data_IF_475432794700
#
_entry.id   IF_475432794700
#
_cell.length_a   1.000
_cell.length_b   1.000
_cell.length_c   1.000
_cell.angle_alpha   90.00
_cell.angle_beta   90.00
_cell.angle_gamma   90.00
#
_symmetry.space_group_name_H-M   'P 1'
#
loop_
_entity.id
_entity.type
_entity.pdbx_description
1 polymer ?
#
# COMPACT_ATOMS: atom_id res chain seq x y z
N UNK A 1 64.79 26.08 41.56
CA UNK A 1 63.88 24.86 40.81
C UNK A 1 62.71 24.75 41.63
N UNK A 2 61.55 25.25 40.47
CA UNK A 2 60.00 25.64 40.79
C UNK A 2 59.69 24.52 39.85
N UNK A 3 58.97 23.42 40.99
CA UNK A 3 58.28 22.40 40.57
C UNK A 3 57.14 22.88 40.13
N UNK A 4 56.34 22.65 38.86
CA UNK A 4 54.67 23.00 38.08
C UNK A 4 54.21 22.05 38.36
N UNK A 5 52.96 21.42 39.45
CA UNK A 5 52.07 20.20 39.31
C UNK A 5 50.73 20.46 38.45
N UNK A 6 50.82 20.15 37.66
CA UNK A 6 49.56 19.77 36.32
C UNK A 6 48.58 19.27 37.12
N UNK A 7 47.49 19.98 37.59
CA UNK A 7 46.01 19.18 37.84
C UNK A 7 45.15 18.91 36.53
N UNK A 8 45.34 17.49 36.00
CA UNK A 8 44.04 16.89 34.93
C UNK A 8 42.75 17.40 35.97
N UNK A 9 42.03 18.39 35.20
CA UNK A 9 41.03 18.44 35.43
C UNK A 9 40.05 16.92 34.33
N UNK A 10 39.44 16.18 35.16
CA UNK A 10 38.30 15.22 34.22
C UNK A 10 37.39 15.43 34.32
N UNK A 11 37.07 16.06 32.79
CA UNK A 11 35.73 16.27 32.36
C UNK A 11 34.54 15.43 32.70
N UNK A 12 33.93 15.41 33.29
CA UNK A 12 32.36 13.92 33.33
C UNK A 12 31.68 14.52 32.45
N UNK A 13 31.77 13.61 30.81
CA UNK A 13 30.49 13.98 30.05
C UNK A 13 29.17 12.95 30.55
N UNK A 14 28.16 14.01 31.41
CA UNK A 14 27.15 13.18 31.84
C UNK A 14 26.35 13.05 30.50
N UNK A 15 26.17 11.79 30.31
CA UNK A 15 25.32 11.48 28.91
C UNK A 15 24.32 11.61 29.26
N UNK A 16 23.12 12.21 29.42
CA UNK A 16 21.53 11.96 29.45
C UNK A 16 21.23 11.13 28.47
N UNK A 17 20.46 9.82 29.06
CA UNK A 17 19.96 9.02 28.41
C UNK A 17 18.57 9.54 27.97
N UNK A 18 18.14 9.88 27.14
CA UNK A 18 16.96 10.55 26.99
C UNK A 18 16.26 8.98 26.85
N UNK A 19 15.44 8.43 28.03
CA UNK A 19 14.62 7.37 27.79
C UNK A 19 13.63 7.46 26.70
N UNK A 20 13.49 7.11 25.51
CA UNK A 20 12.36 7.19 24.89
C UNK A 20 11.04 6.90 25.42
N UNK A 21 9.92 7.66 26.15
CA UNK A 21 9.01 7.23 26.64
C UNK A 21 8.56 6.45 25.44
N UNK A 22 7.83 5.29 25.57
CA UNK A 22 6.90 4.41 24.68
C UNK A 22 5.83 5.28 24.54
N UNK A 23 5.20 6.44 23.64
CA UNK A 23 3.97 6.92 23.47
C UNK A 23 3.04 5.52 23.16
N UNK A 24 2.55 5.95 24.49
CA UNK A 24 1.33 4.86 24.26
C UNK A 24 0.06 5.04 23.27
N UNK A 25 -0.27 4.38 22.82
CA UNK A 25 -0.90 4.86 21.48
C UNK A 25 -2.68 5.45 21.67
N UNK A 26 -2.86 5.34 23.05
CA UNK A 26 -4.18 5.42 23.62
C UNK A 26 -4.03 5.66 25.32
N UNK A 27 -5.28 5.93 25.37
CA UNK A 27 -5.44 6.09 27.05
C UNK A 27 -5.59 4.86 27.57
N UNK A 28 -4.71 4.67 28.97
CA UNK A 28 -4.76 3.31 29.47
C UNK A 28 -5.61 2.03 29.73
N UNK A 29 -7.10 2.84 29.31
CA UNK A 29 -8.17 1.95 28.96
C UNK A 29 -8.56 1.22 27.56
N UNK A 30 -7.08 1.64 26.74
CA UNK A 30 -7.35 1.64 25.43
C UNK A 30 -8.31 2.97 24.62
N UNK A 31 -8.74 3.41 25.08
CA UNK A 31 -10.18 4.66 24.40
C UNK A 31 -9.05 5.31 23.70
N UNK A 32 -9.66 5.33 22.59
CA UNK A 32 -8.91 7.08 22.15
C UNK A 32 -10.17 7.12 21.21
N UNK A 33 -10.06 9.16 20.40
CA UNK A 33 -11.20 9.51 19.85
C UNK A 33 -11.01 9.04 18.22
N UNK A 34 -11.91 8.81 17.35
CA UNK A 34 -11.66 9.04 16.31
C UNK A 34 -12.38 10.42 15.48
N UNK A 35 -11.31 10.92 14.72
CA UNK A 35 -11.90 12.35 13.85
C UNK A 35 -12.65 11.84 11.95
N UNK A 36 -12.76 12.70 11.91
CA UNK A 36 -13.47 13.23 10.62
C UNK A 36 -14.30 11.68 9.96
N UNK A 37 -13.95 11.13 8.57
CA UNK A 37 -14.57 10.65 8.20
C UNK A 37 -14.71 9.09 8.52
N UNK A 38 -13.92 8.92 9.41
CA UNK A 38 -12.85 7.73 10.15
C UNK A 38 -14.67 7.07 10.97
N UNK A 39 -15.56 7.94 11.24
CA UNK A 39 -17.02 7.66 12.14
C UNK A 39 -18.01 7.64 11.45
N UNK A 40 -17.61 7.71 10.23
CA UNK A 40 -18.75 7.49 9.07
C UNK A 40 -18.89 6.18 8.71
N UNK A 41 -20.36 5.50 8.46
CA UNK A 41 -20.66 4.34 8.23
C UNK A 41 -19.93 4.09 6.50
N UNK A 42 -20.27 2.48 6.25
CA UNK A 42 -19.16 2.17 5.38
C UNK A 42 -20.86 2.61 3.89
N UNK A 43 -22.43 2.43 4.75
CA UNK A 43 -23.30 2.89 3.24
C UNK A 43 -22.80 4.89 3.18
N UNK A 44 -22.21 5.24 3.59
CA UNK A 44 -21.64 6.93 3.27
C UNK A 44 -20.96 6.50 2.28
N UNK A 45 -19.93 5.94 2.78
CA UNK A 45 -18.75 5.85 1.83
C UNK A 45 -18.89 5.29 0.06
N UNK A 46 -20.20 4.59 0.44
CA UNK A 46 -20.25 3.42 -0.95
C UNK A 46 -21.33 4.80 -1.88
N UNK A 47 -22.22 5.60 -0.99
CA UNK A 47 -22.86 6.27 -1.36
C UNK A 47 -21.54 7.34 -2.17
N UNK A 48 -20.71 8.12 -1.48
CA UNK A 48 -19.70 9.30 -1.46
C UNK A 48 -18.66 8.18 -3.23
N UNK A 49 -18.62 7.14 -3.54
CA UNK A 49 -18.02 6.57 -4.27
C UNK A 49 -19.16 6.49 -5.61
N UNK A 50 -20.42 6.18 -5.61
CA UNK A 50 -21.43 6.37 -6.53
C UNK A 50 -21.52 7.37 -7.13
N UNK A 51 -21.62 8.61 -6.28
CA UNK A 51 -22.09 9.51 -6.80
C UNK A 51 -20.69 10.21 -7.27
N UNK A 52 -19.60 9.54 -6.97
CA UNK A 52 -18.39 10.24 -8.06
C UNK A 52 -18.30 9.76 -9.43
N UNK A 53 -18.91 10.47 -10.50
CA UNK A 53 -18.40 10.42 -11.88
C UNK A 53 -17.31 10.69 -11.98
N UNK A 54 -16.83 10.07 -13.22
CA UNK A 54 -15.37 10.96 -13.58
C UNK A 54 -15.64 11.92 -14.65
N UNK A 55 -16.61 12.06 -15.07
CA UNK A 55 -17.63 13.38 -16.33
C UNK A 55 -18.19 14.19 -15.16
N UNK A 56 -18.32 13.98 -13.88
CA UNK A 56 -19.33 14.61 -13.34
C UNK A 56 -18.81 16.27 -12.53
N UNK A 57 -19.75 16.86 -13.42
CA UNK A 57 -19.18 18.90 -12.88
C UNK A 57 -19.82 19.20 -11.22
N UNK A 58 -19.76 17.80 -10.82
CA UNK A 58 -20.96 17.98 -8.91
C UNK A 58 -19.32 17.94 -7.97
N UNK A 59 -18.79 19.10 -8.33
CA UNK A 59 -17.37 19.52 -6.95
C UNK A 59 -17.96 18.78 -5.85
N UNK A 60 -19.05 19.00 -5.39
CA UNK A 60 -19.61 18.40 -4.06
C UNK A 60 -19.47 16.85 -3.64
N UNK A 61 -19.82 15.98 -4.92
CA UNK A 61 -19.77 14.58 -4.47
C UNK A 61 -18.26 14.02 -4.89
N UNK A 62 -17.20 15.05 -5.84
CA UNK A 62 -16.15 14.39 -5.90
C UNK A 62 -15.53 14.86 -4.73
N UNK A 63 -15.78 16.04 -4.52
CA UNK A 63 -15.04 16.51 -2.52
C UNK A 63 -15.36 15.39 -1.70
N UNK A 64 -17.14 15.13 -1.40
CA UNK A 64 -17.24 13.82 -0.41
C UNK A 64 -16.03 12.89 -0.35
N UNK A 65 -16.51 12.20 -2.37
CA UNK A 65 -15.42 11.00 -1.60
C UNK A 65 -13.63 11.33 -1.43
N UNK A 66 -13.11 12.30 -2.02
CA UNK A 66 -11.92 12.72 -1.83
C UNK A 66 -11.63 12.71 0.03
N UNK A 67 -12.46 13.23 0.60
CA UNK A 67 -12.55 13.50 2.00
C UNK A 67 -12.27 12.25 2.73
N UNK A 68 -12.93 10.97 2.21
CA UNK A 68 -12.57 9.91 2.41
C UNK A 68 -11.35 9.35 2.10
N UNK A 69 -10.98 9.26 1.39
CA UNK A 69 -9.84 8.91 0.69
C UNK A 69 -8.64 9.36 1.69
N UNK A 70 -8.75 11.07 1.35
CA UNK A 70 -8.03 11.69 2.09
C UNK A 70 -7.49 11.41 3.87
N UNK A 71 -9.00 11.13 4.58
CA UNK A 71 -8.51 10.49 5.62
C UNK A 71 -7.69 9.32 5.86
N UNK A 72 -8.05 7.78 5.05
CA UNK A 72 -7.62 7.07 4.61
C UNK A 72 -6.17 6.99 4.39
N UNK A 73 -5.20 8.21 3.83
CA UNK A 73 -4.31 8.19 3.61
C UNK A 73 -3.34 9.03 4.80
N UNK A 74 -4.06 9.73 5.30
CA UNK A 74 -3.38 10.29 7.02
C UNK A 74 -3.57 9.24 7.66
N UNK A 75 -4.64 8.74 7.92
CA UNK A 75 -4.65 7.66 8.80
C UNK A 75 -2.99 6.43 8.72
N UNK A 76 -3.08 5.62 7.21
CA UNK A 76 -2.09 5.50 6.70
C UNK A 76 -0.62 6.23 6.94
N UNK A 77 0.01 7.13 7.08
CA UNK A 77 1.20 8.27 7.34
C UNK A 77 0.89 8.07 8.70
N UNK A 78 -0.30 8.21 9.71
CA UNK A 78 0.04 7.81 11.13
C UNK A 78 0.22 6.28 11.77
N UNK A 79 -0.21 5.11 10.88
CA UNK A 79 0.66 3.97 10.88
C UNK A 79 2.14 3.70 10.04
N UNK A 80 2.71 4.48 9.72
CA UNK A 80 3.72 4.48 9.16
C UNK A 80 4.64 5.03 10.13
N UNK A 81 4.44 6.41 10.79
CA UNK A 81 4.60 6.82 11.97
C UNK A 81 4.72 6.28 13.22
N UNK A 82 4.17 5.53 14.05
CA UNK A 82 3.52 4.96 15.00
C UNK A 82 3.62 3.30 15.21
N UNK A 83 3.24 2.91 14.00
CA UNK A 83 3.60 0.98 14.01
C UNK A 83 4.90 0.92 14.05
N UNK A 84 5.57 0.45 14.99
CA UNK A 84 7.01 0.14 15.05
C UNK A 84 7.45 -1.24 13.80
N UNK A 85 8.80 -0.89 13.32
CA UNK A 85 9.46 -1.38 12.50
C UNK A 85 8.48 -1.24 11.34
N UNK A 86 7.99 0.08 11.09
CA UNK A 86 7.13 0.28 9.73
C UNK A 86 7.84 1.59 8.83
N UNK A 87 8.10 1.46 7.70
CA UNK A 87 8.90 2.40 6.79
C UNK A 87 7.12 3.46 6.31
N UNK A 88 6.80 1.97 5.58
CA UNK A 88 5.29 1.99 4.81
C UNK A 88 4.67 1.32 4.61
N UNK A 89 3.33 1.07 5.41
CA UNK A 89 2.50 0.00 5.52
C UNK A 89 2.16 -0.28 3.71
N UNK A 90 1.59 0.80 3.29
CA UNK A 90 1.15 0.39 1.59
C UNK A 90 2.09 0.98 1.26
N UNK A 91 3.18 0.09 0.38
CA UNK A 91 4.32 0.76 0.05
C UNK A 91 3.79 0.80 -2.20
N UNK A 92 2.67 -0.17 -2.28
CA UNK A 92 2.66 -0.20 -3.71
C UNK A 92 1.00 -0.01 -4.02
N UNK A 93 -0.20 0.13 -3.07
CA UNK A 93 -1.48 0.69 -3.15
C UNK A 93 -1.40 2.23 -3.73
N UNK A 94 -2.64 2.14 -4.01
CA UNK A 94 -3.19 3.52 -4.75
C UNK A 94 -4.47 4.53 -4.06
N UNK A 95 -4.66 5.67 -3.99
CA UNK A 95 -5.64 5.68 -3.67
C UNK A 95 -7.33 5.35 -4.69
N UNK A 96 -6.92 4.73 -5.65
CA UNK A 96 -8.14 3.95 -6.59
C UNK A 96 -8.23 2.75 -5.80
N UNK A 97 -7.49 1.74 -5.54
CA UNK A 97 -7.26 0.78 -5.29
C UNK A 97 -8.05 0.69 -3.27
N UNK A 98 -7.52 1.62 -2.60
CA UNK A 98 -7.95 1.92 -1.36
C UNK A 98 -9.69 2.14 -1.82
N UNK A 99 -10.21 2.80 -2.78
CA UNK A 99 -11.75 3.03 -3.03
C UNK A 99 -12.29 1.55 -3.15
N UNK A 100 -11.35 0.98 -4.12
CA UNK A 100 -11.98 -0.42 -4.27
C UNK A 100 -12.07 -1.36 -3.06
N UNK A 101 -10.60 -1.62 -2.48
CA UNK A 101 -10.98 -2.80 -0.98
C UNK A 101 -11.88 -2.28 -0.48
N UNK A 102 -12.02 -0.85 0.16
CA UNK A 102 -12.57 -0.59 0.93
C UNK A 102 -14.35 -0.83 0.60
N UNK A 103 -14.89 -0.32 -1.03
CA UNK A 103 -15.83 -0.60 -1.32
C UNK A 103 -16.18 -1.78 -1.59
N UNK A 104 -15.28 -2.53 -1.61
CA UNK A 104 -16.20 -4.07 -1.94
C UNK A 104 -16.56 -4.63 -0.45
N UNK A 105 -15.59 -4.40 0.50
CA UNK A 105 -16.02 -4.35 2.10
C UNK A 105 -17.23 -4.26 2.33
N UNK A 106 -17.85 -2.15 2.35
CA UNK A 106 -18.53 -1.65 2.53
C UNK A 106 -19.93 -1.89 1.87
N UNK A 107 -20.03 -2.49 0.85
CA UNK A 107 -21.03 -3.09 -0.13
C UNK A 107 -22.11 -3.95 0.49
N UNK A 108 -20.72 -5.14 1.37
CA UNK A 108 -21.59 -6.22 2.28
C UNK A 108 -21.93 -5.97 3.70
N UNK A 109 -21.10 -4.53 4.31
CA UNK A 109 -21.23 -3.78 5.29
C UNK A 109 -21.80 -2.98 5.37
N UNK A 110 -22.65 -2.80 5.29
CA UNK A 110 -23.05 -0.96 5.16
C UNK A 110 -23.76 -0.40 6.56
N UNK A 111 -23.46 -1.15 7.75
CA UNK A 111 -23.43 0.04 8.86
C UNK A 111 -21.81 -0.28 9.81
N UNK A 112 -20.95 -0.64 9.05
CA UNK A 112 -19.47 -0.61 9.86
C UNK A 112 -19.33 0.70 9.50
N UNK A 113 -18.09 1.42 10.54
CA UNK A 113 -17.62 2.13 10.59
C UNK A 113 -16.23 2.27 9.48
N UNK A 114 -15.92 2.91 8.54
CA UNK A 114 -15.03 3.54 7.89
C UNK A 114 -13.78 2.75 8.89
N UNK A 115 -13.43 3.73 9.93
CA UNK A 115 -12.14 3.33 10.64
C UNK A 115 -12.09 1.83 10.82
N UNK A 116 -13.12 1.03 11.12
CA UNK A 116 -13.26 -0.42 11.60
C UNK A 116 -12.23 -1.27 10.63
N UNK A 117 -12.99 -0.37 9.06
CA UNK A 117 -12.71 -1.18 7.92
C UNK A 117 -11.19 -1.08 7.56
N UNK A 118 -10.90 0.10 7.44
CA UNK A 118 -9.50 0.36 7.44
C UNK A 118 -8.16 -0.19 8.44
N UNK A 119 -9.18 -0.28 9.85
CA UNK A 119 -8.01 -1.15 10.53
C UNK A 119 -7.88 -2.45 10.26
N UNK A 120 -8.91 -2.98 9.68
CA UNK A 120 -8.07 -4.48 9.09
C UNK A 120 -7.65 -4.42 8.08
N UNK A 121 -7.55 -3.37 6.94
CA UNK A 121 -6.77 -3.14 6.28
C UNK A 121 -5.53 -3.56 6.58
N UNK A 122 -5.57 -2.50 7.39
CA UNK A 122 -3.68 -1.95 7.92
C UNK A 122 -3.31 -3.54 8.45
N UNK A 123 -4.10 -4.41 9.19
CA UNK A 123 -4.10 -5.74 9.38
C UNK A 123 -3.44 -6.55 8.37
N UNK A 124 -4.36 -6.63 7.43
CA UNK A 124 -3.55 -7.09 6.32
C UNK A 124 -2.42 -7.27 5.92
N UNK A 125 -2.48 -5.46 5.61
CA UNK A 125 -0.92 -4.64 4.89
C UNK A 125 0.24 -4.84 5.94
N UNK A 126 -0.06 -5.32 6.99
CA UNK A 126 1.13 -5.46 7.76
C UNK A 126 2.23 -6.57 7.30
N UNK A 127 1.96 -7.99 6.60
CA UNK A 127 2.87 -8.03 6.14
C UNK A 127 3.62 -7.84 5.13
N UNK A 128 2.79 -7.47 4.53
CA UNK A 128 3.94 -6.45 2.86
C UNK A 128 4.55 -5.10 2.84
N UNK A 129 4.37 -4.80 4.72
CA UNK A 129 5.03 -3.90 4.69
C UNK A 129 6.42 -3.44 4.33
N UNK A 130 6.90 -2.31 3.72
CA UNK A 130 8.20 -1.77 3.76
C UNK A 130 8.86 -1.62 5.58
N UNK A 131 9.59 -2.50 5.73
CA UNK A 131 10.53 -2.10 7.40
C UNK A 131 11.48 -0.91 7.13
N UNK A 132 11.88 -0.68 6.47
CA UNK A 132 13.13 0.24 5.95
C UNK A 132 12.96 0.84 4.44
N UNK A 133 13.52 2.05 4.53
CA UNK A 133 13.47 3.10 3.21
C UNK A 133 13.91 2.50 1.82
N UNK A 134 13.53 2.68 0.86
CA UNK A 134 14.08 1.59 -0.42
C UNK A 134 14.00 2.97 -1.04
N UNK A 135 14.50 2.72 -1.87
CA UNK A 135 14.75 3.56 -3.35
C UNK A 135 13.37 3.40 -4.16
N UNK A 136 13.13 4.82 -5.32
CA UNK A 136 11.83 4.59 -6.19
C UNK A 136 12.56 4.60 -7.52
N UNK A 137 11.87 3.59 -8.10
CA UNK A 137 12.28 3.54 -9.88
C UNK A 137 10.88 3.93 -10.63
N UNK A 138 11.10 4.76 -11.48
CA UNK A 138 10.15 4.84 -12.48
C UNK A 138 10.26 4.51 -13.76
N UNK A 139 9.23 3.32 -13.94
CA UNK A 139 8.97 2.71 -14.92
C UNK A 139 7.91 2.86 -16.08
N UNK A 140 8.95 2.98 -17.58
CA UNK A 140 7.95 3.76 -18.34
C UNK A 140 8.00 2.84 -19.72
N UNK A 141 7.13 2.71 -20.00
CA UNK A 141 6.22 1.81 -21.00
C UNK A 141 5.60 2.87 -22.34
N UNK A 142 6.19 2.42 -23.48
CA UNK A 142 5.06 3.21 -24.76
C UNK A 142 3.94 1.84 -24.72
N UNK A 143 2.56 2.94 -24.57
CA UNK A 143 1.52 1.79 -25.13
C UNK A 143 1.12 1.33 -26.35
N UNK A 144 0.36 0.89 -27.05
CA UNK A 144 0.10 0.46 -28.05
C UNK A 144 -0.24 1.36 -29.40
N UNK A 145 -0.66 2.53 -28.33
CA UNK A 145 -0.77 4.16 -28.71
C UNK A 145 0.40 4.66 -29.28
N UNK A 146 1.48 4.40 -28.44
CA UNK A 146 2.63 5.17 -28.87
C UNK A 146 2.91 6.48 -27.57
N UNK A 147 1.87 6.14 -26.55
CA UNK A 147 1.97 6.87 -24.97
C UNK A 147 2.73 6.45 -23.95
N UNK A 148 3.55 7.69 -23.51
CA UNK A 148 4.07 7.26 -22.47
C UNK A 148 3.40 6.73 -20.95
N UNK A 149 3.22 5.25 -20.91
CA UNK A 149 2.69 4.90 -19.19
C UNK A 149 3.91 4.35 -18.23
N UNK A 150 3.43 4.91 -16.92
CA UNK A 150 4.68 5.21 -16.00
C UNK A 150 4.06 4.61 -14.88
N UNK A 151 4.61 3.91 -13.75
CA UNK A 151 4.51 3.48 -12.70
C UNK A 151 5.55 3.75 -11.97
N UNK A 152 5.73 4.85 -10.62
CA UNK A 152 6.52 5.12 -10.06
C UNK A 152 7.03 4.34 -8.81
N UNK A 153 7.82 3.46 -8.15
CA UNK A 153 7.63 2.18 -7.30
C UNK A 153 8.57 1.67 -6.26
N UNK A 154 8.91 1.48 -5.04
CA UNK A 154 9.79 1.37 -4.71
C UNK A 154 11.04 -0.32 -5.35
N UNK A 155 12.13 -0.28 -5.48
CA UNK A 155 12.70 -1.30 -5.72
C UNK A 155 12.43 -2.52 -5.41
N UNK A 156 12.66 -2.30 -3.48
CA UNK A 156 11.98 -3.69 -2.51
C UNK A 156 10.33 -4.40 -3.26
N UNK A 157 9.71 -3.38 -3.55
CA UNK A 157 8.37 -3.80 -3.98
C UNK A 157 8.58 -4.87 -5.71
N UNK A 158 9.44 -3.83 -6.23
CA UNK A 158 10.08 -4.97 -7.77
C UNK A 158 10.75 -6.25 -7.10
N UNK A 159 11.67 -6.32 -6.25
CA UNK A 159 12.09 -7.37 -5.69
C UNK A 159 11.18 -8.53 -5.16
N UNK A 160 10.41 -7.70 -4.41
CA UNK A 160 9.09 -8.90 -4.25
C UNK A 160 8.24 -9.54 -5.39
N UNK A 161 7.69 -8.59 -6.19
CA UNK A 161 7.08 -9.12 -7.44
C UNK A 161 8.08 -10.21 -8.64
N UNK A 162 9.64 -9.94 -8.57
CA UNK A 162 9.95 -10.72 -9.15
C UNK A 162 9.90 -11.96 -8.52
N UNK A 163 10.40 -11.87 -6.91
CA UNK A 163 10.24 -13.50 -6.74
C UNK A 163 9.09 -13.87 -6.08
N UNK A 164 7.69 -13.72 -6.20
CA UNK A 164 6.43 -14.36 -6.34
C UNK A 164 5.84 -14.68 -8.15
N UNK A 165 6.78 -13.78 -9.02
CA UNK A 165 6.98 -13.91 -10.52
C UNK A 165 7.94 -15.27 -10.45
N UNK A 166 8.62 -15.39 -10.38
CA UNK A 166 9.50 -16.51 -9.73
C UNK A 166 8.94 -17.91 -9.02
N UNK A 167 8.22 -17.75 -8.36
CA UNK A 167 7.60 -19.37 -7.33
C UNK A 167 6.63 -19.53 -8.38
N UNK A 168 6.02 -18.45 -9.61
CA UNK A 168 4.71 -19.09 -10.56
C UNK A 168 5.53 -19.50 -11.75
N UNK A 169 6.59 -19.49 -11.61
CA UNK A 169 7.83 -20.31 -13.08
C UNK A 169 7.50 -19.06 -14.12
N UNK A 170 7.16 -17.50 -14.12
CA UNK A 170 6.97 -17.16 -14.94
C UNK A 170 8.17 -15.66 -14.53
N UNK A 171 8.96 -15.68 -14.34
CA UNK A 171 10.64 -14.90 -14.04
C UNK A 171 11.54 -16.05 -14.02
N UNK A 172 12.54 -15.79 -14.68
CA UNK A 172 13.72 -16.93 -14.08
C UNK A 172 14.98 -15.80 -13.84
N UNK A 173 15.07 -14.69 -14.25
CA UNK A 173 16.16 -13.84 -13.66
C UNK A 173 16.80 -13.74 -12.07
N UNK A 174 17.46 -12.95 -12.04
CA UNK A 174 17.98 -12.89 -10.56
C UNK A 174 17.23 -11.91 -9.77
N UNK A 175 16.50 -12.02 -8.40
CA UNK A 175 15.49 -11.53 -7.72
C UNK A 175 16.23 -10.37 -6.93
N UNK A 176 16.40 -9.24 -7.83
CA UNK A 176 17.39 -8.05 -7.28
C UNK A 176 17.02 -6.47 -7.19
N UNK A 177 15.17 -6.56 -7.37
CA UNK A 177 14.94 -5.54 -7.40
C UNK A 177 14.94 -4.47 -8.72
N UNK A 178 15.62 -4.92 -9.54
CA UNK A 178 16.32 -3.89 -10.77
C UNK A 178 14.84 -4.43 -11.91
N UNK A 179 14.65 -3.32 -12.65
CA UNK A 179 13.21 -3.25 -13.51
C UNK A 179 14.27 -3.89 -14.89
N UNK A 180 14.10 -5.22 -15.16
CA UNK A 180 14.41 -5.97 -16.63
C UNK A 180 13.73 -5.82 -17.63
N UNK A 181 13.96 -6.33 -18.62
CA UNK A 181 13.28 -7.24 -20.49
C UNK A 181 11.94 -8.35 -19.39
N UNK A 182 12.83 -9.15 -18.85
CA UNK A 182 12.44 -10.26 -18.17
C UNK A 182 11.57 -10.10 -16.59
N UNK A 183 11.65 -8.99 -16.31
CA UNK A 183 10.79 -8.62 -15.62
C UNK A 183 10.17 -8.37 -15.85
N UNK A 184 9.53 -7.03 -16.91
CA UNK A 184 8.15 -6.92 -17.77
C UNK A 184 8.04 -7.85 -18.56
N UNK A 185 8.29 -8.89 -18.91
CA UNK A 185 7.45 -9.91 -19.55
C UNK A 185 6.69 -10.51 -18.66
N UNK A 186 7.81 -10.98 -17.48
CA UNK A 186 7.05 -12.26 -16.12
C UNK A 186 5.63 -11.17 -16.06
N UNK A 187 5.65 -9.92 -16.09
CA UNK A 187 4.43 -9.21 -15.36
C UNK A 187 3.40 -9.20 -16.39
N UNK A 188 3.58 -9.07 -17.78
CA UNK A 188 2.89 -9.54 -18.79
C UNK A 188 2.07 -10.35 -18.91
N UNK A 189 2.81 -11.76 -18.66
CA UNK A 189 2.48 -12.73 -19.06
C UNK A 189 1.50 -13.70 -17.70
N UNK A 190 1.85 -12.93 -16.10
CA UNK A 190 1.05 -13.01 -15.26
C UNK A 190 -0.28 -11.97 -15.03
N UNK A 191 -0.15 -10.75 -15.87
CA UNK A 191 -1.40 -10.24 -16.21
C UNK A 191 -2.25 -10.76 -17.40
N UNK A 192 -2.18 -11.47 -18.35
CA UNK A 192 -2.75 -11.97 -19.55
C UNK A 192 -3.25 -13.10 -18.40
N UNK A 193 -2.37 -14.19 -18.14
CA UNK A 193 -2.84 -15.32 -16.94
C UNK A 193 -4.21 -15.31 -16.07
N UNK A 194 -4.08 -13.80 -15.41
CA UNK A 194 -5.26 -13.68 -14.29
C UNK A 194 -6.28 -12.51 -15.42
N UNK A 195 -6.35 -12.67 -16.36
CA UNK A 195 -7.52 -11.57 -17.42
C UNK A 195 -7.07 -10.50 -17.03
N UNK A 196 -6.18 -9.85 -16.81
CA UNK A 196 -5.88 -8.23 -17.00
C UNK A 196 -5.24 -7.65 -18.36
N UNK A 197 -5.11 -6.76 -18.57
CA UNK A 197 -4.58 -6.15 -19.80
C UNK A 197 -3.16 -6.40 -19.65
N UNK A 198 -2.30 -6.21 -20.62
CA UNK A 198 -1.01 -7.52 -20.51
C UNK A 198 0.14 -6.38 -20.79
N UNK A 199 -0.20 -5.37 -20.15
CA UNK A 199 0.85 -4.03 -20.03
C UNK A 199 2.25 -4.01 -19.73
N UNK A 200 2.45 -5.36 -19.07
CA UNK A 200 3.71 -5.18 -18.65
C UNK A 200 4.10 -4.65 -17.38
N UNK A 201 3.37 -3.31 -16.99
CA UNK A 201 4.01 -2.62 -15.82
C UNK A 201 3.20 -3.27 -14.79
N UNK A 202 3.89 -3.27 -13.55
CA UNK A 202 3.26 -3.54 -12.35
C UNK A 202 2.21 -2.33 -11.62
N UNK A 203 0.97 -2.13 -12.24
CA UNK A 203 0.41 -1.09 -11.64
C UNK A 203 -0.88 -1.67 -9.87
N UNK A 204 -0.96 -0.94 -9.55
CA UNK A 204 -1.94 -1.73 -7.75
C UNK A 204 -2.60 -2.23 -7.66
N UNK A 205 -3.04 -2.90 -9.47
CA UNK A 205 -4.23 -3.93 -9.50
C UNK A 205 -3.65 -5.26 -9.79
N UNK A 206 -2.43 -5.53 -10.71
CA UNK A 206 -1.71 -6.16 -10.92
C UNK A 206 -1.13 -6.56 -9.84
N UNK A 207 -0.41 -5.93 -9.06
CA UNK A 207 0.36 -6.05 -8.08
C UNK A 207 -0.32 -6.53 -6.29
N UNK A 208 -1.49 -6.10 -6.05
CA UNK A 208 -2.95 -6.70 -5.41
C UNK A 208 -2.99 -8.55 -5.64
N UNK A 209 -3.44 -8.72 -7.21
CA UNK A 209 -3.33 -10.00 -7.54
C UNK A 209 -2.08 -10.87 -7.18
N UNK A 210 -0.87 -10.33 -7.79
CA UNK A 210 0.16 -10.90 -7.43
C UNK A 210 0.58 -11.46 -6.15
N UNK A 211 0.05 -10.77 -5.10
CA UNK A 211 0.60 -10.42 -3.40
C UNK A 211 -0.35 -11.52 -2.81
N UNK A 212 -2.02 -11.40 -3.59
CA UNK A 212 -2.42 -12.07 -2.69
C UNK A 212 -3.27 -13.63 -3.26
N UNK A 213 -2.68 -14.31 -2.99
CA UNK A 213 -2.66 -15.54 -3.96
C UNK A 213 -3.76 -16.25 -3.86
N UNK A 214 -4.27 -16.43 -2.55
CA UNK A 214 -5.84 -16.75 -2.72
C UNK A 214 -6.84 -16.08 -3.50
N UNK A 215 -6.93 -15.32 -3.76
CA UNK A 215 -7.50 -13.97 -4.53
C UNK A 215 -7.14 -14.10 -5.80
N UNK A 216 -6.47 -14.84 -6.41
CA UNK A 216 -5.77 -15.24 -7.88
C UNK A 216 -6.42 -16.65 -8.28
N UNK A 217 -6.70 -17.39 -7.20
CA UNK A 217 -7.03 -18.63 -6.94
C UNK A 217 -8.42 -18.93 -7.63
N UNK A 218 -9.03 -17.66 -6.80
CA UNK A 218 -10.52 -17.35 -6.92
C UNK A 218 -11.03 -16.98 -8.25
N UNK A 219 -10.19 -16.00 -8.77
CA UNK A 219 -10.36 -15.32 -9.69
C UNK A 219 -10.12 -15.96 -11.16
N UNK A 220 -8.84 -16.60 -11.28
CA UNK A 220 -8.68 -17.87 -12.09
C UNK A 220 -9.81 -18.45 -12.20
N UNK A 221 -10.32 -19.38 -11.08
CA UNK A 221 -11.55 -20.27 -10.91
C UNK A 221 -12.54 -19.25 -11.64
N UNK A 222 -13.65 -17.90 -11.36
CA UNK A 222 -14.44 -17.67 -11.74
C UNK A 222 -14.16 -17.31 -13.46
N UNK A 223 -12.66 -16.93 -13.89
CA UNK A 223 -12.88 -16.59 -15.49
C UNK A 223 -12.69 -17.91 -16.00
N UNK A 224 -12.35 -18.97 -15.48
CA UNK A 224 -12.23 -20.60 -16.17
C UNK A 224 -14.15 -20.85 -16.10
N UNK A 225 -14.84 -20.89 -15.30
CA UNK A 225 -16.15 -20.45 -14.84
C UNK A 225 -16.92 -19.96 -16.49
N UNK A 226 -16.76 -18.56 -16.29
CA UNK A 226 -16.69 -17.81 -17.19
C UNK A 226 -16.70 -18.59 -18.87
N UNK A 227 -15.75 -18.86 -18.95
CA UNK A 227 -15.41 -19.19 -20.19
C UNK A 227 -15.98 -20.73 -20.86
N UNK A 228 -16.30 -21.19 -19.57
CA UNK A 228 -17.30 -22.62 -19.96
C UNK A 228 -18.30 -22.31 -20.44
N UNK A 229 -19.25 -21.25 -19.41
CA UNK A 229 -20.51 -20.80 -20.19
C UNK A 229 -20.67 -20.25 -21.43
N UNK A 230 -19.45 -19.92 -22.16
CA UNK A 230 -19.89 -18.94 -23.46
C UNK A 230 -19.52 -20.43 -25.00
N UNK A 231 -19.57 -20.94 -24.33
CA UNK A 231 -19.61 -22.36 -25.56
C UNK A 231 -20.55 -22.87 -25.51
#
# INVERSE_FOLDING_TARGET
MVSTSFRAAASFIVISAFAAAGVDAATESGRFAIEGAGLATCAAFTQAREQRSPDDKNAAAVDSYARFIGWVEGYLTGVNRYLGDTFDIAPWQSAELYGVIIGEHCEKNPNERLFEVVQKMVITLTNDRLKQPSDMVTLKLKDNKGENRGVTIYTEVVRHAQDELKKQGLYRGEVNGQWDEDTQKGVAFYQAAVGLQDTGLPDPLTLWLLFSPQKTQLDAAAAAAKAKNKK
#
